data_IF_308687833572
#
_entry.id   IF_308687833572
#
_cell.length_a   1.000
_cell.length_b   1.000
_cell.length_c   1.000
_cell.angle_alpha   90.00
_cell.angle_beta   90.00
_cell.angle_gamma   90.00
#
_symmetry.space_group_name_H-M   'P 1'
#
loop_
_entity.id
_entity.type
_entity.pdbx_description
1 polymer ?
#
# COMPACT_ATOMS: atom_id res chain seq x y z
N UNK A 1 6.34 -10.35 -13.49
CA UNK A 1 6.77 -10.21 -11.85
C UNK A 1 7.66 -8.44 -12.57
N UNK A 2 6.49 -7.44 -12.15
CA UNK A 2 7.36 -6.36 -12.62
C UNK A 2 7.00 -5.47 -10.98
N UNK A 3 8.03 -4.04 -10.85
CA UNK A 3 8.17 -3.43 -9.78
C UNK A 3 7.40 -2.32 -9.66
N UNK A 4 6.12 -1.74 -8.62
CA UNK A 4 5.59 -1.12 -9.03
C UNK A 4 5.46 -0.22 -7.96
N UNK A 5 5.19 0.99 -7.75
CA UNK A 5 5.71 2.19 -6.92
C UNK A 5 4.37 3.12 -7.18
N UNK A 6 3.53 2.60 -5.33
CA UNK A 6 2.49 3.68 -5.62
C UNK A 6 2.43 4.40 -4.65
N UNK A 7 2.23 6.33 -4.91
CA UNK A 7 1.96 7.10 -4.06
C UNK A 7 1.36 7.83 -3.47
N UNK A 8 1.26 7.53 -1.70
CA UNK A 8 -0.51 7.70 -1.06
C UNK A 8 -0.60 6.17 -1.13
N UNK A 9 -0.78 6.16 0.12
CA UNK A 9 -2.07 5.01 1.00
C UNK A 9 -3.11 5.76 1.65
N UNK A 10 -3.92 6.23 0.96
CA UNK A 10 -5.38 6.49 1.30
C UNK A 10 -6.06 5.19 0.97
N UNK A 11 -7.33 5.03 0.45
CA UNK A 11 -8.67 4.05 0.18
C UNK A 11 -8.46 4.12 -1.05
N UNK A 12 -7.77 4.37 -1.85
CA UNK A 12 -7.50 4.43 -3.49
C UNK A 12 -6.00 3.60 -3.56
N UNK A 13 -5.22 4.03 -2.45
CA UNK A 13 -3.55 3.50 -3.12
C UNK A 13 -3.60 2.31 -2.30
N UNK A 14 -4.08 2.42 -1.43
CA UNK A 14 -4.25 0.58 -0.52
C UNK A 14 -4.86 -0.30 -1.51
N UNK A 15 -6.10 0.10 -2.41
CA UNK A 15 -7.01 -0.87 -3.23
C UNK A 15 -5.88 -1.26 -4.10
N UNK A 16 -4.85 -0.53 -4.58
CA UNK A 16 -4.64 -0.49 -5.72
C UNK A 16 -3.24 -1.44 -5.18
N UNK A 17 -2.58 -1.28 -4.11
CA UNK A 17 -1.20 -1.84 -3.99
C UNK A 17 -1.72 -3.33 -3.50
N UNK A 18 -2.67 -3.62 -2.70
CA UNK A 18 -3.12 -4.39 -2.52
C UNK A 18 -3.29 -5.32 -3.88
N UNK A 19 -4.23 -4.97 -4.78
CA UNK A 19 -4.46 -5.86 -6.10
C UNK A 19 -3.16 -5.47 -7.27
N UNK A 20 -2.43 -5.19 -7.03
CA UNK A 20 -0.98 -5.17 -7.40
C UNK A 20 -0.01 -6.83 -6.83
N UNK A 21 -0.06 -6.23 -5.50
CA UNK A 21 0.53 -7.46 -4.43
C UNK A 21 -0.28 -9.20 -5.09
N UNK A 22 -1.46 -8.83 -5.38
CA UNK A 22 -2.71 -10.21 -5.54
C UNK A 22 -1.86 -10.67 -6.58
N UNK A 23 -1.62 -9.37 -7.72
CA UNK A 23 -1.18 -10.18 -9.24
C UNK A 23 -0.03 -10.38 -9.44
N UNK A 24 0.88 -10.70 -7.68
CA UNK A 24 2.49 -11.61 -8.02
C UNK A 24 3.38 -10.34 -8.75
N UNK A 25 3.14 -8.63 -8.07
CA UNK A 25 3.72 -7.73 -8.06
C UNK A 25 5.04 -7.31 -7.46
N UNK A 26 5.94 -6.61 -7.27
CA UNK A 26 6.86 -6.56 -5.82
C UNK A 26 6.29 -4.80 -5.89
N UNK A 27 6.33 -4.54 -5.08
CA UNK A 27 4.87 -3.36 -4.43
C UNK A 27 5.92 -2.48 -3.51
N UNK A 28 6.20 -0.97 -3.42
CA UNK A 28 6.40 -0.33 -2.81
C UNK A 28 5.75 0.65 -2.91
N UNK A 29 5.24 1.07 -1.31
CA UNK A 29 4.21 2.12 -1.09
C UNK A 29 4.76 3.39 -0.06
N UNK A 30 4.80 4.83 -0.95
CA UNK A 30 5.60 5.78 -0.51
C UNK A 30 4.18 6.66 0.38
N UNK A 31 4.03 6.53 1.52
CA UNK A 31 3.53 7.35 2.18
C UNK A 31 3.88 8.75 2.48
N UNK A 32 3.26 9.45 2.71
CA UNK A 32 3.27 10.99 3.52
C UNK A 32 2.47 11.09 4.72
N UNK A 33 3.00 11.12 5.65
CA UNK A 33 2.41 11.33 6.91
C UNK A 33 2.47 12.66 6.81
N UNK A 34 1.12 13.15 6.94
CA UNK A 34 1.33 14.59 6.51
C UNK A 34 0.35 15.12 8.29
N UNK A 35 0.53 14.49 8.97
CA UNK A 35 -0.17 14.44 10.35
C UNK A 35 -1.50 14.04 9.84
N UNK A 36 -2.25 13.43 10.60
CA UNK A 36 -3.82 13.19 10.17
C UNK A 36 -4.08 12.27 9.21
N UNK A 37 -3.10 11.86 8.35
CA UNK A 37 -3.76 11.28 6.87
C UNK A 37 -4.27 9.95 7.54
N UNK A 38 -5.09 10.06 7.51
CA UNK A 38 -6.55 9.08 7.65
C UNK A 38 -5.81 7.35 7.20
N UNK A 39 -5.42 7.10 8.24
CA UNK A 39 -5.21 5.56 7.81
C UNK A 39 -6.54 4.50 7.81
N UNK A 40 -7.17 4.98 6.94
CA UNK A 40 -8.34 3.89 6.95
C UNK A 40 -8.18 2.71 7.51
N UNK A 41 -9.19 1.57 7.80
CA UNK A 41 -9.02 0.41 8.69
C UNK A 41 -8.34 -0.80 7.03
N UNK A 42 -8.81 0.19 6.30
CA UNK A 42 -8.18 -1.03 5.12
C UNK A 42 -6.70 -0.66 4.14
N UNK A 43 -6.26 1.01 4.49
CA UNK A 43 -5.16 0.67 4.17
C UNK A 43 -3.88 0.29 5.16
N UNK A 44 -4.60 0.39 6.72
CA UNK A 44 -3.52 0.14 8.03
C UNK A 44 -3.48 -1.46 7.40
N UNK A 45 -4.40 -2.82 7.39
CA UNK A 45 -4.42 -3.77 6.85
C UNK A 45 -3.23 -4.16 5.97
N UNK A 46 -3.77 -3.47 4.74
CA UNK A 46 -2.81 -3.32 3.57
C UNK A 46 -1.52 -2.92 3.61
N UNK A 47 -0.99 -2.07 4.83
CA UNK A 47 0.54 -1.98 5.34
C UNK A 47 1.13 -2.98 6.09
N UNK A 48 0.38 -3.35 6.51
CA UNK A 48 0.34 -4.69 7.11
C UNK A 48 0.61 -5.77 6.63
N UNK A 49 -0.04 -6.22 5.72
CA UNK A 49 -0.11 -7.25 4.35
C UNK A 49 1.41 -6.95 3.57
N UNK A 50 1.79 -6.04 3.61
CA UNK A 50 3.19 -5.44 2.80
C UNK A 50 4.21 -5.27 3.55
N UNK A 51 3.94 -4.92 4.61
CA UNK A 51 5.08 -5.06 5.76
C UNK A 51 5.76 -6.81 5.87
N UNK A 52 5.10 -7.77 6.12
CA UNK A 52 5.28 -8.98 6.50
C UNK A 52 5.80 -9.62 5.36
N UNK A 53 6.22 -9.00 4.03
CA UNK A 53 7.24 -9.47 2.84
C UNK A 53 8.47 -9.29 3.17
N UNK A 54 9.19 -8.97 4.23
CA UNK A 54 10.63 -8.63 4.14
C UNK A 54 11.04 -9.48 4.91
#
# INVERSE_FOLDING_TARGET
MRHVAVVGAGGIGGILAAAAYEAGNDVTVCVKLLDNAAVDPITALTLLALDGGR
#
